data_IF_578852083773
#
_entry.id   IF_578852083773
#
_cell.length_a   1.000
_cell.length_b   1.000
_cell.length_c   1.000
_cell.angle_alpha   90.00
_cell.angle_beta   90.00
_cell.angle_gamma   90.00
#
_symmetry.space_group_name_H-M   'P 1'
#
loop_
_entity.id
_entity.type
_entity.pdbx_description
1 polymer ?
#
# COMPACT_ATOMS: atom_id res chain seq x y z
N UNK A 1 -14.67 2.46 8.76
CA UNK A 1 -13.99 1.72 8.89
C UNK A 1 -12.93 2.19 10.05
N UNK A 2 -12.56 1.99 11.09
CA UNK A 2 -11.45 1.13 11.87
C UNK A 2 -9.79 1.48 11.12
N UNK A 3 -9.46 2.81 11.21
CA UNK A 3 -7.81 2.65 10.81
C UNK A 3 -6.82 2.59 11.66
N UNK A 4 -5.66 1.88 11.48
CA UNK A 4 -4.83 1.36 12.62
C UNK A 4 -3.71 2.42 12.91
N UNK A 5 -3.75 3.23 12.20
CA UNK A 5 -2.89 4.95 12.48
C UNK A 5 -3.67 6.19 11.93
N UNK A 6 -3.51 6.84 12.05
CA UNK A 6 -4.11 8.12 11.15
C UNK A 6 -3.76 8.63 9.99
N UNK A 7 -2.65 8.24 9.92
CA UNK A 7 -2.07 8.95 8.35
C UNK A 7 -2.08 7.71 7.43
N UNK A 8 -3.24 6.76 7.48
CA UNK A 8 -4.10 6.00 6.44
C UNK A 8 -5.00 5.83 6.09
N UNK A 9 -5.42 5.26 5.02
CA UNK A 9 -7.01 5.51 4.07
C UNK A 9 -7.03 3.89 3.64
N UNK A 10 -8.36 3.28 3.59
CA UNK A 10 -8.84 2.09 2.87
C UNK A 10 -8.70 2.74 1.29
N UNK A 11 -7.87 1.70 0.77
CA UNK A 11 -8.34 1.55 -0.52
C UNK A 11 -9.56 0.71 -1.42
N UNK A 12 -9.24 -0.61 -0.14
CA UNK A 12 -10.60 -1.65 -0.48
C UNK A 12 -11.13 -1.74 1.41
N UNK A 13 -12.39 -1.47 1.48
CA UNK A 13 -12.47 -1.03 3.09
C UNK A 13 -12.25 -2.64 2.98
N UNK A 14 -11.90 -2.87 4.55
CA UNK A 14 -11.12 -4.05 5.39
C UNK A 14 -10.28 -5.12 4.75
N UNK A 15 -9.74 -5.14 3.56
CA UNK A 15 -8.61 -5.97 2.68
C UNK A 15 -7.58 -5.09 2.27
N UNK A 16 -7.40 -3.53 1.65
CA UNK A 16 -6.39 -3.28 0.99
C UNK A 16 -5.92 -1.56 1.93
N UNK A 17 -5.07 -1.51 2.82
CA UNK A 17 -4.46 0.03 3.30
C UNK A 17 -3.78 0.16 3.04
N UNK A 18 -3.38 1.69 2.90
CA UNK A 18 -2.34 1.99 2.38
C UNK A 18 -2.01 3.80 3.48
N UNK A 19 -0.68 4.17 3.27
CA UNK A 19 -0.30 5.42 4.60
C UNK A 19 1.03 5.47 4.83
N UNK A 20 1.40 5.86 5.94
CA UNK A 20 2.85 6.18 6.25
C UNK A 20 3.84 4.78 6.59
N UNK A 21 4.70 4.83 6.79
CA UNK A 21 5.90 4.20 7.42
C UNK A 21 5.32 3.41 8.77
N UNK A 22 5.36 2.02 9.30
CA UNK A 22 4.48 1.71 10.83
C UNK A 22 5.94 1.81 11.95
N UNK A 23 6.95 2.06 11.36
CA UNK A 23 7.97 1.92 12.60
C UNK A 23 8.22 3.37 12.80
N UNK A 24 8.77 4.11 14.16
CA UNK A 24 9.15 4.47 15.10
C UNK A 24 10.34 4.65 15.64
N UNK A 25 11.01 5.84 16.22
CA UNK A 25 12.65 5.55 16.78
C UNK A 25 12.20 4.97 17.90
N UNK A 26 10.89 4.60 18.83
CA UNK A 26 11.22 4.37 19.83
C UNK A 26 10.11 3.47 20.00
N UNK A 27 10.89 1.97 20.35
CA UNK A 27 10.43 0.37 20.20
C UNK A 27 8.99 0.17 20.83
N UNK A 28 8.59 0.88 21.74
CA UNK A 28 7.37 0.90 22.35
C UNK A 28 6.09 1.20 21.77
N UNK A 29 6.52 2.52 20.79
CA UNK A 29 5.12 2.76 20.10
C UNK A 29 5.61 2.18 18.33
N UNK A 30 6.51 1.29 18.18
CA UNK A 30 6.65 0.85 17.35
C UNK A 30 5.83 -0.64 17.37
N UNK A 31 5.74 -1.33 18.69
CA UNK A 31 5.04 -1.91 19.61
C UNK A 31 3.51 -1.67 19.31
N UNK A 32 2.92 -0.87 19.40
CA UNK A 32 1.65 -0.64 19.81
C UNK A 32 1.10 -0.27 18.26
N UNK A 33 1.69 0.43 17.81
CA UNK A 33 1.02 0.80 16.07
C UNK A 33 1.13 -1.04 15.24
N UNK A 34 2.50 -1.67 15.32
CA UNK A 34 2.44 -2.74 14.60
C UNK A 34 1.30 -3.97 15.13
N UNK A 35 0.78 -3.79 16.34
CA UNK A 35 -0.24 -4.73 17.41
C UNK A 35 -1.39 -3.82 16.67
N UNK A 36 -1.96 -2.62 16.12
CA UNK A 36 -3.12 -1.96 15.79
C UNK A 36 -2.77 -2.36 14.27
N UNK A 37 -2.54 -2.78 13.87
CA UNK A 37 -2.39 -3.07 12.05
C UNK A 37 -2.78 -4.82 12.13
N UNK A 38 -1.87 -5.66 13.20
CA UNK A 38 -1.99 -7.17 13.46
C UNK A 38 -3.98 -7.50 13.99
N UNK A 39 -4.95 -6.76 14.79
CA UNK A 39 -5.47 -6.38 15.49
C UNK A 39 -6.59 -6.39 14.29
N UNK A 40 -6.58 -5.49 13.35
CA UNK A 40 -7.46 -5.51 12.27
C UNK A 40 -7.15 -6.68 11.16
N UNK A 41 -6.19 -7.85 11.63
CA UNK A 41 -5.85 -8.81 10.64
C UNK A 41 -5.20 -8.53 9.45
N UNK A 42 -4.80 -7.39 9.49
CA UNK A 42 -3.15 -7.03 8.57
C UNK A 42 -1.96 -8.00 8.58
N UNK A 43 -1.91 -8.89 7.46
CA UNK A 43 -0.97 -9.81 7.66
C UNK A 43 0.11 -9.62 6.04
N UNK A 44 -0.14 -8.78 5.47
CA UNK A 44 1.07 -8.71 4.17
C UNK A 44 0.96 -7.18 4.21
N UNK A 45 2.31 -7.31 4.32
CA UNK A 45 2.92 -5.36 4.03
C UNK A 45 3.68 -5.43 2.93
N UNK A 46 3.72 -4.74 2.56
CA UNK A 46 5.02 -4.17 0.70
C UNK A 46 5.21 -2.66 1.72
N UNK A 47 6.58 -2.84 1.74
CA UNK A 47 7.44 -1.79 1.75
C UNK A 47 7.96 -0.94 0.43
N UNK A 48 8.02 0.54 -0.11
CA UNK A 48 8.39 0.90 -0.93
C UNK A 48 9.66 1.80 -0.40
N UNK A 49 9.98 1.50 1.02
CA UNK A 49 11.42 2.60 1.23
C UNK A 49 12.37 1.69 0.51
N UNK A 50 13.47 2.40 0.84
CA UNK A 50 14.93 2.07 0.58
C UNK A 50 15.39 1.25 1.61
N UNK A 51 16.70 0.25 2.01
CA UNK A 51 16.56 -0.47 3.25
C UNK A 51 17.43 0.32 3.98
N UNK A 52 17.76 1.35 3.95
CA UNK A 52 18.95 2.45 4.52
C UNK A 52 18.32 3.30 5.04
N UNK A 53 16.98 4.27 4.35
CA UNK A 53 16.18 4.91 4.72
C UNK A 53 15.95 5.26 5.60
N UNK A 54 14.96 4.25 6.59
CA UNK A 54 14.26 4.13 8.00
C UNK A 54 14.83 2.95 8.87
N UNK A 55 15.03 2.97 9.95
CA UNK A 55 15.26 2.27 11.15
C UNK A 55 14.02 0.97 10.63
N UNK A 56 14.67 -0.52 10.42
CA UNK A 56 13.65 -1.64 10.28
C UNK A 56 12.47 -2.26 11.39
N UNK A 57 11.77 -2.09 11.25
CA UNK A 57 10.53 -2.68 11.77
C UNK A 57 9.99 -3.96 11.82
N UNK A 58 10.24 -4.62 10.55
CA UNK A 58 10.49 -5.93 10.15
C UNK A 58 10.97 -6.72 11.57
N UNK A 59 11.98 -6.78 12.75
CA UNK A 59 11.73 -7.66 13.58
C UNK A 59 10.87 -7.94 14.59
N UNK A 60 10.12 -6.78 15.14
CA UNK A 60 9.38 -6.09 15.76
C UNK A 60 8.10 -6.73 15.29
N UNK A 61 7.71 -6.66 13.64
CA UNK A 61 6.64 -7.15 12.96
C UNK A 61 6.23 -8.50 13.42
N UNK A 62 7.79 -9.57 13.07
CA UNK A 62 7.88 -10.68 13.48
C UNK A 62 7.64 -11.28 14.96
N UNK A 63 8.04 -10.50 15.92
CA UNK A 63 7.95 -10.77 17.31
C UNK A 63 6.43 -10.92 17.54
N UNK A 64 5.99 -9.51 16.91
CA UNK A 64 4.30 -9.67 17.39
C UNK A 64 3.53 -10.28 16.52
N UNK A 65 3.84 -10.70 15.49
CA UNK A 65 3.16 -11.63 14.19
C UNK A 65 3.29 -12.98 15.37
N UNK A 66 3.96 -13.43 15.71
CA UNK A 66 4.54 -14.54 16.23
C UNK A 66 3.83 -14.52 17.88
N UNK A 67 3.25 -13.61 18.58
CA UNK A 67 2.21 -13.15 19.64
C UNK A 67 0.81 -13.47 19.08
N UNK A 68 1.14 -13.14 18.56
CA UNK A 68 -0.92 -13.19 18.00
C UNK A 68 -1.22 -14.43 16.99
N UNK A 69 -0.42 -15.29 16.85
CA UNK A 69 -0.31 -16.77 15.77
C UNK A 69 -0.63 -16.01 14.30
N UNK A 70 -0.16 -15.13 13.99
CA UNK A 70 -0.37 -14.77 12.59
C UNK A 70 0.93 -14.95 11.04
N UNK A 71 0.49 -15.91 10.32
CA UNK A 71 0.81 -15.58 9.40
C UNK A 71 1.28 -14.28 8.30
N UNK A 72 2.80 -13.99 8.92
CA UNK A 72 2.20 -12.73 8.13
C UNK A 72 3.62 -13.05 6.78
N UNK A 73 3.02 -12.19 5.68
CA UNK A 73 4.37 -11.82 4.35
C UNK A 73 4.68 -10.32 4.39
N UNK A 74 5.92 -10.54 4.25
CA UNK A 74 6.74 -8.58 3.78
C UNK A 74 7.47 -8.85 2.78
N UNK A 75 6.86 -7.65 2.25
CA UNK A 75 8.13 -7.13 0.87
C UNK A 75 8.26 -6.25 0.45
N UNK A 76 9.61 -5.67 0.35
CA UNK A 76 9.88 -4.44 -0.30
C UNK A 76 10.29 -4.44 -1.57
N UNK A 77 9.85 -3.60 -2.22
CA UNK A 77 10.24 -2.64 -3.61
C UNK A 77 11.12 -1.28 -3.44
N UNK A 78 11.80 -1.32 -3.32
CA UNK A 78 12.99 0.22 -3.52
C UNK A 78 12.30 0.91 -4.78
N UNK A 79 11.65 1.90 -4.24
CA UNK A 79 11.51 3.30 -4.95
C UNK A 79 12.25 4.27 -4.24
N UNK A 80 13.41 4.77 -4.99
CA UNK A 80 13.54 6.06 -4.49
C UNK A 80 12.78 7.37 -3.87
N UNK A 81 13.28 8.07 -3.34
CA UNK A 81 12.30 9.09 -2.80
C UNK A 81 12.08 9.98 -3.79
N UNK A 82 10.62 10.59 -3.43
CA UNK A 82 10.65 11.59 -4.63
C UNK A 82 10.66 11.16 -6.12
N UNK A 83 10.79 10.18 -6.45
CA UNK A 83 11.04 9.26 -7.81
C UNK A 83 10.13 8.59 -8.14
N UNK A 84 9.67 8.51 -9.51
CA UNK A 84 8.63 7.17 -9.97
C UNK A 84 9.82 5.74 -10.21
N UNK A 85 8.61 4.35 -10.06
CA UNK A 85 9.43 3.43 -10.59
C UNK A 85 9.97 3.22 -11.56
N UNK A 86 10.18 1.96 -12.22
CA UNK A 86 9.96 1.71 -13.91
C UNK A 86 8.62 0.98 -13.84
N UNK A 87 8.09 0.76 -15.04
CA UNK A 87 7.00 0.38 -15.30
C UNK A 87 7.20 -1.39 -14.82
N UNK A 88 8.03 -2.04 -15.00
CA UNK A 88 8.14 -3.35 -14.20
C UNK A 88 8.52 -3.53 -12.81
N UNK A 89 8.75 -2.34 -12.25
CA UNK A 89 8.18 -2.42 -10.76
C UNK A 89 6.91 -2.13 -10.20
N UNK A 90 6.49 -1.68 -11.17
CA UNK A 90 5.19 -1.21 -10.44
C UNK A 90 3.92 -2.31 -11.02
N UNK A 91 4.63 -3.26 -12.13
CA UNK A 91 3.51 -4.52 -12.16
C UNK A 91 4.04 -5.56 -11.42
N UNK A 92 4.97 -5.77 -10.69
CA UNK A 92 5.29 -6.43 -9.83
C UNK A 92 4.99 -5.91 -8.70
N UNK A 93 4.64 -4.74 -8.49
CA UNK A 93 3.86 -4.38 -6.59
C UNK A 93 2.63 -4.76 -7.24
N UNK A 94 1.99 -4.04 -7.81
CA UNK A 94 0.33 -4.79 -8.59
C UNK A 94 0.07 -5.92 -8.29
N UNK A 95 1.33 -6.52 -8.99
CA UNK A 95 0.91 -8.31 -9.36
C UNK A 95 1.01 -8.73 -7.80
N UNK A 96 1.76 -8.44 -6.78
CA UNK A 96 1.82 -8.85 -5.60
C UNK A 96 0.83 -8.32 -4.36
N UNK A 97 0.12 -6.52 -4.29
CA UNK A 97 -1.03 -6.92 -4.38
C UNK A 97 -2.12 -7.59 -4.77
N UNK A 98 -2.41 -7.73 -6.19
CA UNK A 98 -3.41 -8.40 -6.41
C UNK A 98 -3.46 -10.04 -6.14
N UNK A 99 -2.14 -10.63 -5.79
CA UNK A 99 -1.93 -12.01 -5.55
C UNK A 99 -1.91 -12.29 -4.12
N UNK A 100 -1.95 -11.39 -3.45
CA UNK A 100 -2.09 -11.05 -1.99
C UNK A 100 -4.07 -11.06 -1.75
N UNK A 101 -4.67 -10.39 -2.22
CA UNK A 101 -5.63 -10.15 -1.97
C UNK A 101 -6.81 -11.26 -2.92
N UNK A 102 -5.97 -12.28 -3.51
CA UNK A 102 -6.92 -13.53 -4.35
C UNK A 102 -7.02 -14.09 -3.27
N UNK A 103 -5.66 -14.33 -2.50
CA UNK A 103 -5.46 -15.03 -1.41
C UNK A 103 -6.40 -14.68 -0.32
N UNK A 104 -7.04 -14.05 -0.03
CA UNK A 104 -7.68 -13.27 0.90
C UNK A 104 -6.69 -13.10 2.21
N UNK A 105 -5.86 -12.81 1.83
CA UNK A 105 -4.67 -11.71 2.89
C UNK A 105 -5.25 -10.16 2.73
N UNK A 106 -4.49 -9.62 3.93
CA UNK A 106 -5.15 -8.03 3.99
C UNK A 106 -3.60 -7.03 3.78
N UNK A 107 -3.81 -6.78 2.61
CA UNK A 107 -2.81 -5.96 2.48
C UNK A 107 -2.38 -4.50 3.08
N UNK A 108 -1.54 -4.06 3.65
CA UNK A 108 -0.34 -2.86 4.02
C UNK A 108 0.77 -2.61 3.28
N UNK A 109 0.23 -1.25 2.46
CA UNK A 109 1.10 -1.18 1.26
C UNK A 109 1.51 0.76 2.32
N UNK A 110 3.06 0.54 2.11
CA UNK A 110 3.19 2.14 2.76
C UNK A 110 4.83 2.78 2.11
N UNK A 111 5.05 3.53 2.05
CA UNK A 111 6.69 4.06 1.82
C UNK A 111 6.69 5.06 3.36
N UNK A 112 7.81 6.16 2.84
CA UNK A 112 7.96 6.77 4.17
C UNK A 112 6.58 7.65 4.65
N UNK A 113 6.63 8.94 4.31
CA UNK A 113 4.97 9.53 4.60
C UNK A 113 3.95 9.41 4.12
N UNK A 114 3.66 8.04 3.54
CA UNK A 114 1.95 7.69 2.36
C UNK A 114 1.74 8.27 1.92
N UNK A 115 2.60 9.27 1.02
CA UNK A 115 1.95 10.95 0.23
C UNK A 115 2.50 10.27 -1.39
N UNK A 116 3.68 9.90 -1.76
CA UNK A 116 4.44 10.21 -2.90
C UNK A 116 4.35 8.61 -3.49
N UNK A 117 5.11 8.12 -3.28
CA UNK A 117 5.58 6.83 -3.68
C UNK A 117 4.25 5.67 -3.41
N UNK A 118 3.47 5.48 -2.18
CA UNK A 118 2.14 5.24 -1.78
C UNK A 118 1.08 5.47 -2.45
N UNK A 119 0.94 7.22 -2.70
CA UNK A 119 -0.20 7.81 -3.98
C UNK A 119 0.17 6.98 -4.97
N UNK A 120 1.54 7.09 -5.48
CA UNK A 120 1.36 6.75 -7.01
C UNK A 120 1.36 5.04 -7.15
N UNK A 121 1.84 4.52 -6.31
CA UNK A 121 0.82 2.78 -6.53
C UNK A 121 -0.66 2.55 -6.47
N UNK A 122 -0.87 3.36 -5.51
CA UNK A 122 -2.58 3.39 -5.26
C UNK A 122 -3.12 3.86 -6.51
N UNK A 123 -2.70 5.00 -7.20
CA UNK A 123 -3.14 5.67 -8.40
C UNK A 123 -2.92 4.65 -9.53
N UNK A 124 -2.09 3.54 -9.63
CA UNK A 124 -1.63 2.67 -10.78
C UNK A 124 -2.44 1.87 -10.28
N UNK A 125 -2.58 1.08 -9.23
CA UNK A 125 -3.87 0.10 -8.48
C UNK A 125 -4.82 0.55 -9.27
N UNK A 126 -5.85 1.91 -8.77
CA UNK A 126 -6.93 1.95 -9.40
C UNK A 126 -6.80 2.11 -10.96
N UNK A 127 -5.89 2.84 -11.39
CA UNK A 127 -6.34 2.41 -13.13
C UNK A 127 -6.29 1.09 -13.93
N UNK A 128 -5.35 0.10 -13.01
CA UNK A 128 -5.23 -1.11 -13.40
C UNK A 128 -7.18 -1.93 -13.36
N UNK A 129 -7.97 -1.55 -12.27
CA UNK A 129 -8.98 -1.46 -11.90
C UNK A 129 -10.08 -0.78 -12.48
N UNK A 130 -9.91 0.03 -13.64
CA UNK A 130 -10.96 0.30 -14.57
C UNK A 130 -10.74 1.78 -14.50
N UNK A 131 -10.17 2.93 -13.59
CA UNK A 131 -10.24 4.09 -13.72
C UNK A 131 -9.21 4.71 -14.40
N UNK A 132 -9.87 5.88 -15.10
CA UNK A 132 -8.89 6.61 -15.94
C UNK A 132 -7.86 7.55 -14.97
N UNK A 133 -6.63 7.76 -15.65
CA UNK A 133 -5.47 8.52 -14.69
C UNK A 133 -6.26 9.49 -13.84
N UNK A 134 -7.23 10.33 -14.15
CA UNK A 134 -7.82 11.25 -13.88
C UNK A 134 -8.78 10.81 -12.66
N UNK A 135 -9.10 9.99 -12.89
CA UNK A 135 -10.52 9.42 -11.46
C UNK A 135 -9.75 8.60 -10.69
N UNK A 136 -8.37 8.27 -11.04
CA UNK A 136 -7.69 7.58 -10.05
C UNK A 136 -6.55 8.77 -9.08
N UNK A 137 -6.27 9.87 -9.69
CA UNK A 137 -5.90 11.02 -8.80
C UNK A 137 -6.91 11.26 -8.15
N UNK A 138 -8.33 11.84 -8.22
CA UNK A 138 -9.81 12.70 -7.96
C UNK A 138 -10.04 11.71 -6.73
N UNK A 139 -9.51 9.94 -6.92
CA UNK A 139 -10.17 9.36 -5.56
C UNK A 139 -9.35 9.41 -4.41
N UNK A 140 -7.59 9.28 -5.29
CA UNK A 140 -6.74 9.62 -4.16
C UNK A 140 -7.08 10.90 -3.01
N UNK A 141 -7.33 12.10 -3.90
CA UNK A 141 -7.40 13.34 -3.14
C UNK A 141 -8.29 13.51 -2.33
N UNK A 142 -9.31 12.54 -2.61
CA UNK A 142 -10.67 12.72 -1.88
C UNK A 142 -10.47 11.88 -0.50
N UNK A 143 -9.89 10.33 -0.68
CA UNK A 143 -9.44 9.93 0.09
C UNK A 143 -8.19 10.42 1.48
N UNK A 144 -7.44 11.29 0.42
CA UNK A 144 -6.44 11.39 1.37
C UNK A 144 -6.79 12.89 2.37
N UNK A 145 -7.44 13.86 1.91
CA UNK A 145 -8.74 15.11 2.75
C UNK A 145 -8.58 13.99 4.06
N UNK A 146 -9.43 12.99 4.06
CA UNK A 146 -9.49 12.16 5.52
C UNK A 146 -8.00 12.17 6.56
N UNK A 147 -7.37 11.99 5.67
CA UNK A 147 -5.74 11.79 6.48
C UNK A 147 -5.44 12.71 6.68
N UNK A 148 -4.88 13.64 8.61
CA UNK A 148 -4.68 14.62 9.29
C UNK A 148 -3.03 15.45 8.59
N UNK A 149 -2.19 14.63 7.62
CA UNK A 149 -1.62 15.44 7.14
C UNK A 149 -1.82 16.14 5.69
N UNK A 150 -2.77 15.84 5.27
CA UNK A 150 -3.52 16.50 4.16
C UNK A 150 -3.33 18.01 4.52
N UNK A 151 -3.50 18.39 5.59
CA UNK A 151 -3.60 19.31 6.14
C UNK A 151 -2.04 20.49 5.92
N UNK A 152 -0.72 19.96 5.16
CA UNK A 152 0.35 20.15 5.53
C UNK A 152 0.56 20.05 4.01
N UNK A 153 0.65 18.57 3.62
CA UNK A 153 1.01 18.23 2.21
C UNK A 153 -0.42 17.76 1.44
N UNK A 154 -1.03 19.00 0.86
CA UNK A 154 -2.39 18.81 0.54
C UNK A 154 -2.28 17.68 -0.76
N UNK A 155 -1.16 17.54 -1.60
CA UNK A 155 -1.74 16.34 -2.00
C UNK A 155 -0.81 14.85 -2.43
N UNK A 156 -1.56 14.36 -3.25
CA UNK A 156 -1.02 12.83 -3.40
C UNK A 156 -1.51 12.42 -4.59
N UNK A 157 -0.16 11.79 -4.91
CA UNK A 157 1.04 11.99 -5.38
C UNK A 157 1.55 12.80 -5.08
N UNK A 158 2.99 12.65 -3.95
CA UNK A 158 3.80 14.60 -3.80
C UNK A 158 3.63 15.09 -5.31
N UNK A 159 4.56 14.74 -6.37
CA UNK A 159 5.48 15.45 -7.24
C UNK A 159 4.46 15.22 -8.73
N UNK A 160 4.60 16.63 -9.20
CA UNK A 160 4.36 16.12 -10.37
C UNK A 160 4.60 14.88 -11.61
N UNK A 161 5.54 14.49 -11.80
CA UNK A 161 6.31 14.10 -12.23
C UNK A 161 5.85 12.58 -11.97
N UNK A 162 5.38 12.10 -10.75
CA UNK A 162 4.62 11.10 -9.70
C UNK A 162 2.87 11.06 -10.13
N UNK A 163 1.95 12.44 -10.55
CA UNK A 163 0.83 12.28 -11.30
C UNK A 163 0.66 11.98 -11.98
N UNK A 164 1.48 12.54 -13.54
CA UNK A 164 1.56 12.11 -14.94
C UNK A 164 2.14 10.73 -15.08
N UNK A 165 2.93 10.42 -13.79
CA UNK A 165 2.76 8.50 -14.09
C UNK A 165 1.71 7.76 -14.15
N UNK A 166 0.99 8.36 -13.06
CA UNK A 166 -0.36 7.56 -12.76
C UNK A 166 -1.23 7.85 -14.16
N UNK A 167 -1.61 9.11 -14.16
CA UNK A 167 -2.23 10.06 -15.77
C UNK A 167 -1.90 8.99 -16.79
N UNK A 168 -1.06 8.89 -16.83
CA UNK A 168 -0.10 8.09 -18.18
C UNK A 168 0.02 6.23 -18.21
N UNK A 169 -0.39 5.95 -16.83
CA UNK A 169 -0.07 4.61 -16.41
C UNK A 169 -1.15 3.88 -17.71
N UNK A 170 -0.42 2.81 -18.24
CA UNK A 170 -0.91 1.86 -19.18
C UNK A 170 -0.02 0.35 -19.00
N UNK A 171 -0.47 -0.74 -19.03
CA UNK A 171 -0.16 -1.70 -18.57
C UNK A 171 -0.52 -2.47 -20.09
N UNK A 172 0.66 -2.67 -20.53
CA UNK A 172 0.71 -3.66 -21.93
C UNK A 172 0.11 -5.12 -21.64
N UNK A 173 -0.97 -5.40 -21.87
CA UNK A 173 -1.71 -6.81 -21.49
C UNK A 173 -1.94 -6.82 -20.00
N UNK A 174 -2.42 -6.89 -19.05
CA UNK A 174 -2.08 -7.22 -17.91
C UNK A 174 -2.46 -8.75 -17.57
N UNK A 175 -1.09 -9.06 -16.72
CA UNK A 175 -1.47 -10.43 -16.48
C UNK A 175 -2.66 -11.24 -16.11
N UNK A 176 -3.03 -12.04 -16.47
CA UNK A 176 -4.63 -12.70 -16.50
C UNK A 176 -4.96 -12.95 -15.42
N UNK A 177 -5.89 -11.76 -14.61
CA UNK A 177 -6.42 -12.28 -13.36
C UNK A 177 -6.68 -13.73 -13.29
N UNK A 178 -6.11 -13.96 -12.34
CA UNK A 178 -7.15 -15.40 -11.37
C UNK A 178 -8.47 -15.34 -11.58
N UNK A 179 -8.96 -16.42 -11.79
CA UNK A 179 -10.49 -16.23 -11.86
C UNK A 179 -11.03 -16.48 -10.49
N UNK A 180 -12.34 -15.44 -9.66
CA UNK A 180 -12.43 -15.57 -8.86
C UNK A 180 -12.48 -16.78 -8.27
N UNK A 181 -12.62 -17.63 -7.04
CA UNK A 181 -12.99 -18.92 -7.03
C UNK A 181 -14.31 -19.25 -7.13
N UNK A 182 -15.73 -18.66 -7.25
CA UNK A 182 -16.71 -19.09 -7.71
C UNK A 182 -16.72 -19.55 -9.21
N UNK A 183 -15.97 -18.81 -10.05
CA UNK A 183 -15.92 -19.54 -11.60
C UNK A 183 -15.23 -20.70 -11.83
N UNK A 184 -14.31 -21.53 -10.62
CA UNK A 184 -13.67 -22.57 -10.55
C UNK A 184 -14.18 -23.24 -10.12
N UNK A 185 -15.62 -23.50 -9.52
CA UNK A 185 -16.43 -24.44 -8.85
C UNK A 185 -17.65 -24.58 -9.66
N UNK A 186 -17.28 -24.08 -10.85
CA UNK A 186 -18.86 -24.39 -11.78
C UNK A 186 -18.26 -25.14 -12.95
N UNK A 187 -17.02 -25.78 -13.03
CA UNK A 187 -16.34 -26.66 -13.78
C UNK A 187 -16.60 -28.31 -13.59
#
# INVERSE_FOLDING_TARGET
>A
LKRPIPESYWVEPGRFLAGEYPGYLQDERVRQRIDAFLDLGIDTFIDLTDPDELPSYLPVLKERAGYYDIDIRYKRFTINDHTIPSTETMQAILDEIDAALAADRKVYLHCWGGIGRTGTTVGCYLVRRGHSGQQALAQLAEWWRGVPKSRIWPYTPETQRQMEFVLNWNEASPSPRPSPKWEREKK
#
